data_IF_854850495092
#
_entry.id   IF_854850495092
#
_cell.length_a   1.000
_cell.length_b   1.000
_cell.length_c   1.000
_cell.angle_alpha   90.00
_cell.angle_beta   90.00
_cell.angle_gamma   90.00
#
_symmetry.space_group_name_H-M   'P 1'
#
loop_
_entity.id
_entity.type
_entity.pdbx_description
1 polymer ?
#
# COMPACT_ATOMS: atom_id res chain seq x y z
N UNK A 1 -46.09 -14.42 -31.76
CA UNK A 1 -46.02 -13.81 -30.37
C UNK A 1 -45.13 -13.49 -30.28
N UNK A 2 -44.28 -12.01 -30.40
CA UNK A 2 -42.62 -12.09 -29.87
C UNK A 2 -42.78 -12.13 -27.94
N UNK A 3 -42.22 -13.39 -27.70
CA UNK A 3 -41.44 -13.29 -26.37
C UNK A 3 -41.33 -11.87 -25.84
N UNK A 4 -41.96 -11.08 -25.09
CA UNK A 4 -41.65 -10.29 -24.58
C UNK A 4 -40.48 -10.09 -23.59
N UNK A 5 -38.90 -9.54 -24.21
CA UNK A 5 -37.49 -9.88 -23.38
C UNK A 5 -37.74 -8.75 -22.23
N UNK A 6 -38.30 -10.24 -20.82
CA UNK A 6 -38.22 -9.29 -19.83
C UNK A 6 -37.16 -8.48 -19.43
N UNK A 7 -36.44 -7.28 -19.37
CA UNK A 7 -35.85 -6.16 -19.14
C UNK A 7 -35.15 -6.71 -17.52
N UNK A 8 -34.20 -7.22 -17.31
CA UNK A 8 -33.51 -7.56 -16.33
C UNK A 8 -33.71 -6.48 -15.20
N UNK A 9 -34.15 -7.00 -14.08
CA UNK A 9 -34.30 -5.96 -12.95
C UNK A 9 -33.56 -5.01 -12.49
N UNK A 10 -33.62 -3.62 -12.40
CA UNK A 10 -32.35 -2.97 -12.06
C UNK A 10 -30.99 -3.51 -11.24
N UNK A 11 -32.00 -3.97 -9.75
CA UNK A 11 -31.27 -4.31 -8.77
C UNK A 11 -30.48 -5.35 -9.32
N UNK A 12 -30.78 -6.85 -10.35
CA UNK A 12 -29.86 -7.45 -10.33
C UNK A 12 -28.09 -6.99 -11.03
N UNK A 13 -28.46 -6.17 -11.80
CA UNK A 13 -27.13 -4.92 -12.43
C UNK A 13 -26.30 -4.89 -11.19
N UNK A 14 -26.81 -4.34 -10.28
CA UNK A 14 -26.14 -3.65 -9.19
C UNK A 14 -25.35 -4.86 -8.01
N UNK A 15 -26.30 -6.21 -8.02
CA UNK A 15 -25.96 -6.88 -7.44
C UNK A 15 -24.64 -8.14 -7.58
N UNK A 16 -24.93 -8.04 -9.06
CA UNK A 16 -23.82 -8.45 -9.97
C UNK A 16 -22.30 -7.55 -10.46
N UNK A 17 -22.80 -6.52 -9.67
CA UNK A 17 -21.50 -5.29 -9.70
C UNK A 17 -21.16 -5.50 -8.37
N UNK A 18 -21.33 -5.73 -7.21
CA UNK A 18 -21.15 -5.54 -5.70
C UNK A 18 -20.47 -7.19 -6.12
N UNK A 19 -20.92 -8.30 -6.34
CA UNK A 19 -20.16 -9.91 -6.36
C UNK A 19 -18.99 -9.12 -7.58
N UNK A 20 -19.02 -8.94 -8.26
CA UNK A 20 -17.78 -8.73 -9.11
C UNK A 20 -16.78 -7.92 -9.01
N UNK A 21 -17.11 -6.65 -7.63
CA UNK A 21 -16.07 -5.83 -6.99
C UNK A 21 -15.66 -6.51 -5.66
N UNK A 22 -16.63 -7.14 -5.01
CA UNK A 22 -15.90 -8.57 -4.20
C UNK A 22 -14.47 -9.31 -4.29
N UNK A 23 -15.06 -9.79 -5.97
CA UNK A 23 -14.39 -11.23 -6.61
C UNK A 23 -12.69 -9.93 -6.87
N UNK A 24 -13.00 -9.47 -6.92
CA UNK A 24 -11.97 -8.07 -7.78
C UNK A 24 -10.84 -7.91 -6.61
N UNK A 25 -11.43 -7.81 -4.89
CA UNK A 25 -11.33 -7.15 -4.28
C UNK A 25 -10.59 -8.56 -3.10
N UNK A 26 -10.93 -9.38 -3.14
CA UNK A 26 -10.44 -11.14 -2.51
C UNK A 26 -9.36 -11.55 -3.68
N UNK A 27 -9.77 -11.26 -4.82
CA UNK A 27 -8.02 -11.32 -6.06
C UNK A 27 -7.34 -10.58 -5.07
N UNK A 28 -7.10 -9.50 -5.30
CA UNK A 28 -6.65 -8.22 -4.83
C UNK A 28 -5.96 -8.56 -3.54
N UNK A 29 -6.73 -8.60 -2.34
CA UNK A 29 -6.39 -9.10 -1.35
C UNK A 29 -5.65 -10.49 -0.84
N UNK A 30 -5.58 -11.59 -1.86
CA UNK A 30 -5.06 -12.31 -1.68
C UNK A 30 -3.51 -12.50 -2.24
N UNK A 31 -3.36 -12.06 -3.42
CA UNK A 31 -2.47 -11.65 -4.33
C UNK A 31 -1.26 -10.95 -3.49
N UNK A 32 -1.76 -9.73 -2.86
CA UNK A 32 -1.53 -8.52 -1.70
C UNK A 32 -0.48 -9.28 -0.73
N UNK A 33 -1.33 -9.82 -0.26
CA UNK A 33 -0.80 -10.69 0.85
C UNK A 33 0.37 -11.69 0.55
N UNK A 34 0.20 -12.83 -0.80
CA UNK A 34 1.22 -13.42 -0.75
C UNK A 34 2.81 -12.67 -1.22
N UNK A 35 2.54 -11.39 -1.56
CA UNK A 35 3.31 -10.60 -1.83
C UNK A 35 4.23 -10.33 -0.95
N UNK A 36 3.34 -9.90 -0.27
CA UNK A 36 3.54 -9.02 1.42
C UNK A 36 4.63 -10.53 2.57
N UNK A 37 3.76 -11.52 2.73
CA UNK A 37 4.42 -12.60 2.78
C UNK A 37 5.85 -13.17 2.42
N UNK A 38 5.62 -12.93 1.24
CA UNK A 38 6.72 -13.30 0.26
C UNK A 38 7.86 -12.90 0.84
N UNK A 39 7.88 -11.06 0.47
CA UNK A 39 8.59 -9.85 1.26
C UNK A 39 9.14 -10.45 2.39
N UNK A 40 8.24 -10.48 3.36
CA UNK A 40 9.03 -10.72 4.99
C UNK A 40 9.60 -11.79 5.25
N UNK A 41 9.49 -13.54 4.30
CA UNK A 41 9.88 -14.57 4.88
C UNK A 41 11.27 -14.67 4.16
N UNK A 42 11.26 -14.28 3.13
CA UNK A 42 12.43 -14.42 2.05
C UNK A 42 13.41 -13.31 2.37
N UNK A 43 12.94 -12.06 3.13
CA UNK A 43 14.23 -11.16 3.44
C UNK A 43 14.59 -10.35 2.28
N UNK A 44 13.49 -10.12 1.04
CA UNK A 44 13.61 -9.91 0.02
C UNK A 44 13.76 -8.30 0.19
N UNK A 45 14.98 -7.61 0.41
CA UNK A 45 14.72 -6.20 0.03
C UNK A 45 15.96 -5.49 1.76
N UNK A 46 15.58 -5.99 2.85
CA UNK A 46 16.99 -5.91 3.50
C UNK A 46 17.94 -6.40 3.16
N UNK A 47 18.74 -5.25 3.08
CA UNK A 47 20.39 -5.47 2.74
C UNK A 47 21.37 -5.08 3.59
N UNK A 48 21.80 -5.93 4.20
CA UNK A 48 22.85 -6.08 5.63
C UNK A 48 23.76 -4.87 5.46
N UNK A 49 24.49 -4.22 5.60
CA UNK A 49 25.48 -3.21 5.45
C UNK A 49 26.32 -3.51 6.52
N UNK A 50 27.29 -4.40 5.97
CA UNK A 50 28.83 -5.28 6.94
C UNK A 50 30.05 -4.78 6.27
N UNK A 51 30.91 -3.67 6.29
CA UNK A 51 30.19 -2.46 6.66
C UNK A 51 29.97 -1.57 5.56
N UNK A 52 29.57 -2.01 4.27
CA UNK A 52 29.39 -1.27 2.99
C UNK A 52 28.54 -2.12 2.18
N UNK A 53 27.63 -1.49 1.48
CA UNK A 53 26.64 -1.83 0.61
C UNK A 53 26.79 -1.53 -0.15
N UNK A 54 26.60 -1.55 -1.84
CA UNK A 54 26.13 -0.86 -3.21
C UNK A 54 24.63 -0.92 -3.09
N UNK A 55 24.17 0.08 -3.51
CA UNK A 55 22.67 0.22 -4.23
C UNK A 55 22.54 1.10 -5.15
N UNK A 56 21.50 0.84 -5.84
CA UNK A 56 20.95 1.59 -6.81
C UNK A 56 19.61 2.32 -6.57
N UNK A 57 19.45 3.98 -6.76
CA UNK A 57 18.40 4.53 -6.31
C UNK A 57 18.47 5.39 -7.39
N UNK A 58 17.21 5.92 -7.66
CA UNK A 58 16.75 7.06 -8.43
C UNK A 58 16.56 8.70 -7.43
N UNK A 59 16.96 9.41 -8.31
CA UNK A 59 16.14 10.95 -7.36
C UNK A 59 14.90 10.90 -7.27
N UNK A 60 14.33 10.90 -5.32
CA UNK A 60 12.83 11.31 -4.92
C UNK A 60 13.15 9.92 -4.50
N UNK A 61 13.13 8.57 -4.62
CA UNK A 61 13.17 7.65 -4.12
C UNK A 61 13.21 7.50 -2.83
N UNK A 62 11.93 7.29 -1.91
CA UNK A 62 12.02 6.37 -0.14
C UNK A 62 13.46 5.43 -0.38
N UNK A 63 14.21 5.76 0.83
CA UNK A 63 15.05 4.64 1.34
C UNK A 63 14.99 4.76 2.87
N UNK A 64 15.61 3.79 3.65
CA UNK A 64 15.87 3.87 4.92
C UNK A 64 17.11 3.07 5.89
N UNK A 65 17.17 3.60 6.72
CA UNK A 65 18.55 2.93 7.41
C UNK A 65 18.01 2.55 8.70
N UNK A 66 17.76 1.42 9.18
CA UNK A 66 18.04 0.78 10.29
C UNK A 66 19.55 0.03 11.10
N UNK A 67 18.82 0.17 12.41
CA UNK A 67 19.98 -0.67 13.26
C UNK A 67 18.86 -1.89 13.76
N UNK A 68 20.01 -2.79 14.22
CA UNK A 68 19.13 -3.78 15.19
C UNK A 68 19.25 -3.40 16.79
N UNK A 69 19.87 -2.55 17.23
CA UNK A 69 19.57 -2.39 18.06
C UNK A 69 20.06 -0.75 18.70
N UNK A 70 19.94 -0.11 20.09
CA UNK A 70 19.96 1.24 20.32
C UNK A 70 20.57 1.29 20.26
N UNK A 71 21.37 1.17 19.30
CA UNK A 71 23.31 2.10 18.99
C UNK A 71 22.85 3.39 17.81
N UNK A 72 23.78 3.98 18.38
CA UNK A 72 23.98 5.70 17.42
C UNK A 72 24.46 5.07 15.95
N UNK A 73 24.12 4.43 14.97
CA UNK A 73 24.68 4.07 14.06
C UNK A 73 24.97 5.43 13.30
N UNK A 74 26.30 5.97 12.75
CA UNK A 74 26.18 7.07 11.49
C UNK A 74 26.69 6.18 10.15
N UNK A 75 26.05 6.85 8.99
CA UNK A 75 25.73 5.72 7.84
C UNK A 75 26.40 6.92 6.92
N UNK A 76 27.45 6.51 6.35
CA UNK A 76 27.45 7.80 5.13
C UNK A 76 26.87 6.97 3.40
N UNK A 77 26.14 7.63 2.67
CA UNK A 77 25.82 7.72 1.37
C UNK A 77 26.40 8.22 0.57
N UNK A 78 27.22 7.81 -0.41
CA UNK A 78 28.30 7.80 -1.25
C UNK A 78 28.16 7.42 -2.78
N UNK A 79 27.08 8.24 -3.59
CA UNK A 79 27.14 8.43 -4.67
C UNK A 79 28.01 8.43 -5.85
N UNK A 80 28.01 7.74 -6.80
CA UNK A 80 29.38 7.77 -7.95
C UNK A 80 28.94 9.12 -8.22
N UNK A 81 27.83 9.44 -8.54
CA UNK A 81 27.55 10.77 -9.09
C UNK A 81 26.81 12.20 -7.71
N UNK A 82 27.31 12.47 -7.17
CA UNK A 82 26.70 13.53 -6.64
C UNK A 82 27.63 13.92 -5.23
N UNK A 83 26.89 14.46 -4.06
CA UNK A 83 27.76 14.90 -2.77
C UNK A 83 27.23 13.56 -2.04
N UNK A 84 28.09 13.44 -0.90
CA UNK A 84 28.65 12.36 -0.45
C UNK A 84 27.45 13.07 1.36
N UNK A 85 26.63 12.09 1.50
CA UNK A 85 25.67 12.73 2.86
C UNK A 85 25.77 12.06 3.48
N UNK A 86 26.05 12.24 4.89
CA UNK A 86 26.07 11.02 6.65
C UNK A 86 24.17 11.78 7.11
N UNK A 87 24.04 10.48 7.62
CA UNK A 87 22.57 10.25 8.17
C UNK A 87 23.05 9.16 9.23
N UNK A 88 22.43 9.71 10.45
CA UNK A 88 21.78 8.56 11.45
C UNK A 88 21.13 7.20 11.35
N UNK A 89 21.28 5.97 11.45
CA UNK A 89 20.46 5.35 11.23
C UNK A 89 19.34 5.43 13.04
N UNK A 90 18.04 5.25 12.88
CA UNK A 90 17.59 5.51 13.89
C UNK A 90 16.83 6.93 13.81
N UNK A 91 17.33 7.91 13.39
CA UNK A 91 17.12 9.33 13.58
C UNK A 91 15.48 9.29 13.54
N UNK A 92 14.81 9.36 14.95
CA UNK A 92 13.28 9.43 14.94
C UNK A 92 12.94 10.86 14.99
N UNK A 93 13.85 11.78 14.66
CA UNK A 93 13.66 13.10 15.02
C UNK A 93 12.87 14.16 13.34
N UNK A 94 12.49 13.66 11.95
CA UNK A 94 11.99 14.29 11.03
C UNK A 94 10.62 13.88 11.07
N UNK A 95 10.15 13.74 11.43
CA UNK A 95 8.57 13.28 11.49
C UNK A 95 7.81 14.33 11.35
N UNK A 96 7.60 13.71 9.73
CA UNK A 96 6.62 15.12 8.66
C UNK A 96 5.17 14.05 8.86
N UNK A 97 4.65 13.21 10.02
CA UNK A 97 2.78 13.10 10.22
C UNK A 97 2.87 11.61 9.12
N UNK A 98 1.50 11.37 10.68
CA UNK A 98 0.81 9.88 10.57
C UNK A 98 2.10 8.71 10.75
N UNK A 99 1.89 8.60 11.99
CA UNK A 99 1.75 7.24 12.84
C UNK A 99 0.75 6.22 12.57
N UNK A 100 1.11 4.88 11.83
CA UNK A 100 0.35 3.73 11.90
C UNK A 100 1.47 2.33 11.62
N UNK A 101 2.15 2.97 11.64
CA UNK A 101 3.44 1.37 10.85
C UNK A 101 4.22 0.77 12.01
N UNK A 102 4.03 -0.12 12.53
CA UNK A 102 5.21 -0.22 13.61
C UNK A 102 6.66 -0.55 13.61
N UNK A 103 7.66 0.24 13.10
CA UNK A 103 8.75 0.92 13.50
C UNK A 103 9.90 0.49 12.14
N UNK A 104 9.02 1.27 11.34
CA UNK A 104 10.11 1.79 10.09
C UNK A 104 10.61 3.19 10.21
N UNK A 105 12.52 3.08 10.25
CA UNK A 105 13.34 4.36 10.43
C UNK A 105 11.94 5.69 9.50
N UNK A 106 12.68 6.63 9.65
CA UNK A 106 11.98 7.45 8.68
C UNK A 106 12.75 7.32 7.59
N UNK A 107 11.37 7.63 6.83
CA UNK A 107 11.20 7.82 4.90
C UNK A 107 12.91 9.21 4.98
N UNK A 108 13.99 8.63 4.04
CA UNK A 108 14.62 9.64 3.29
C UNK A 108 14.42 9.86 1.52
N UNK A 109 14.66 10.64 1.34
CA UNK A 109 14.70 10.96 -0.44
C UNK A 109 15.99 10.80 -0.79
N UNK A 110 16.18 9.92 -1.90
CA UNK A 110 17.30 10.05 -2.58
C UNK A 110 17.61 11.50 -3.44
N UNK A 111 19.19 12.42 -3.18
CA UNK A 111 19.04 13.71 -3.61
C UNK A 111 19.91 13.37 -5.18
N UNK A 112 20.40 11.83 -5.19
CA UNK A 112 20.94 11.86 -6.22
C UNK A 112 20.63 10.46 -7.32
N UNK A 113 20.78 10.21 -8.42
CA UNK A 113 20.26 9.09 -9.52
C UNK A 113 21.72 8.24 -9.72
N UNK A 114 21.67 6.85 -9.42
CA UNK A 114 22.41 5.98 -9.81
C UNK A 114 23.02 5.45 -8.51
N UNK A 115 23.84 4.45 -9.08
CA UNK A 115 24.66 3.49 -7.62
C UNK A 115 25.17 4.53 -6.43
N UNK A 116 25.19 4.33 -5.58
CA UNK A 116 25.82 4.27 -4.28
C UNK A 116 26.29 3.30 -3.65
N UNK A 117 26.93 3.81 -2.73
CA UNK A 117 28.21 3.12 -2.03
C UNK A 117 27.60 3.44 -0.33
N UNK A 118 26.81 2.91 0.29
CA UNK A 118 26.14 2.91 2.02
C UNK A 118 27.13 2.45 3.03
N UNK A 119 28.29 3.30 3.32
CA UNK A 119 29.26 2.86 4.71
C UNK A 119 28.55 3.59 6.29
N UNK A 120 28.69 2.26 6.76
CA UNK A 120 28.05 2.34 8.55
C UNK A 120 29.50 2.11 9.33
N UNK A 121 29.73 2.92 10.25
CA UNK A 121 30.15 2.60 11.22
C UNK A 121 29.90 1.83 12.19
N UNK A 122 29.39 0.53 11.76
CA UNK A 122 28.30 -0.45 12.12
C UNK A 122 27.67 -0.89 11.48
N UNK A 123 27.14 -2.53 11.83
CA UNK A 123 26.30 -3.36 11.28
C UNK A 123 24.69 -2.72 10.97
N UNK A 124 24.52 -2.84 9.69
CA UNK A 124 23.02 -1.33 9.67
C UNK A 124 22.57 -2.13 8.78
N UNK A 125 21.38 -1.66 8.60
CA UNK A 125 20.54 -2.63 7.52
C UNK A 125 20.50 -1.29 6.96
N UNK A 126 20.15 -1.47 5.39
CA UNK A 126 19.19 -0.93 4.67
C UNK A 126 17.71 -1.19 4.34
N UNK A 127 17.04 -0.10 4.21
CA UNK A 127 16.01 -0.67 3.68
C UNK A 127 15.50 0.00 2.56
N UNK A 128 15.27 -0.71 1.50
CA UNK A 128 15.02 -0.30 -0.39
C UNK A 128 13.65 0.31 -0.21
N UNK A 129 13.83 1.28 -1.58
CA UNK A 129 12.41 2.02 -1.66
C UNK A 129 10.94 0.80 -1.50
N UNK A 130 11.22 -0.13 -1.96
CA UNK A 130 9.79 -1.47 -1.85
C UNK A 130 9.47 -1.30 -0.66
N UNK A 131 9.86 -1.31 0.23
CA UNK A 131 9.77 -0.92 2.08
C UNK A 131 8.60 0.30 2.01
N UNK A 132 8.98 0.86 1.62
CA UNK A 132 7.82 2.73 2.00
C UNK A 132 6.77 2.96 1.08
N UNK A 133 7.03 1.49 -0.08
CA UNK A 133 5.25 1.49 -1.01
C UNK A 133 4.00 1.61 -0.41
N UNK A 134 3.54 2.56 -0.28
CA UNK A 134 2.15 2.38 -0.07
C UNK A 134 1.21 2.51 -0.70
N UNK A 135 1.59 1.96 -2.68
CA UNK A 135 0.28 2.03 -3.27
C UNK A 135 -0.62 1.02 -3.16
N UNK A 136 -0.23 -0.33 -2.21
CA UNK A 136 -0.53 -1.32 -1.85
C UNK A 136 -1.88 -1.03 -0.62
N UNK A 137 -1.35 0.03 0.06
CA UNK A 137 -2.69 0.60 0.97
C UNK A 137 -3.22 1.13 0.16
N UNK A 138 -3.12 2.22 -0.68
CA UNK A 138 -3.97 3.09 -1.33
C UNK A 138 -5.38 2.21 -2.55
N UNK A 139 -4.61 1.29 -2.80
CA UNK A 139 -5.36 0.60 -3.77
C UNK A 139 -6.68 -0.17 -2.70
N UNK A 140 -6.46 -0.73 -1.59
CA UNK A 140 -7.19 -1.68 -0.53
C UNK A 140 -8.08 -0.36 -0.21
N UNK A 141 -7.25 0.80 -0.10
CA UNK A 141 -8.33 2.04 1.04
C UNK A 141 -9.82 2.45 -0.26
N UNK A 142 -9.14 2.03 -1.66
CA UNK A 142 -10.57 2.61 -2.84
C UNK A 142 -11.28 1.48 -2.95
N UNK A 143 -10.56 0.06 -2.56
CA UNK A 143 -11.73 -0.73 -2.98
C UNK A 143 -12.44 -1.01 -1.73
N UNK A 144 -11.90 -0.72 -0.39
CA UNK A 144 -12.81 -0.76 0.74
C UNK A 144 -13.91 0.71 -0.06
N UNK A 145 -13.57 1.32 0.12
CA UNK A 145 -14.49 2.92 -0.46
C UNK A 145 -15.16 2.43 -1.37
N UNK A 146 -14.85 1.87 -2.51
CA UNK A 146 -15.96 1.43 -3.87
C UNK A 146 -16.90 0.04 -3.58
N UNK A 147 -16.69 -0.73 -2.11
CA UNK A 147 -17.23 -1.79 -1.94
C UNK A 147 -18.43 -0.91 -1.04
N UNK A 148 -18.21 -0.39 -0.10
CA UNK A 148 -19.11 0.14 0.98
C UNK A 148 -20.14 1.14 -0.06
N UNK A 149 -19.47 1.84 -0.48
CA UNK A 149 -20.35 3.26 -1.77
C UNK A 149 -21.27 1.92 -2.12
N UNK A 150 -21.42 1.01 -2.92
CA UNK A 150 -22.21 -0.10 -3.43
C UNK A 150 -22.91 -0.59 -2.84
N UNK A 151 -22.47 -1.21 -1.07
CA UNK A 151 -23.55 -1.67 -0.36
C UNK A 151 -25.02 -0.77 0.04
N UNK A 152 -24.39 0.31 -0.06
CA UNK A 152 -25.40 1.78 0.33
C UNK A 152 -26.74 1.87 -0.84
N UNK A 153 -25.72 1.81 -1.98
CA UNK A 153 -26.78 1.95 -3.46
C UNK A 153 -27.39 0.71 -3.59
N UNK A 154 -27.34 -0.85 -3.02
CA UNK A 154 -28.27 -2.12 -2.64
C UNK A 154 -29.16 -1.63 -1.69
N UNK A 155 -29.30 -1.44 -0.48
CA UNK A 155 -29.65 -1.18 0.25
C UNK A 155 -30.80 -0.01 -0.44
N UNK A 156 -30.56 0.89 -0.59
CA UNK A 156 -31.45 2.19 -1.13
C UNK A 156 -32.63 1.68 -1.84
N UNK A 157 -31.89 0.84 -3.30
CA UNK A 157 -32.46 0.44 -4.10
C UNK A 157 -33.71 -0.87 -3.50
N UNK A 158 -33.22 -1.33 -2.48
CA UNK A 158 -34.40 -2.11 -1.93
C UNK A 158 -35.02 -1.45 -1.14
N UNK A 159 -34.73 -0.30 -0.41
CA UNK A 159 -35.95 -0.19 0.22
C UNK A 159 -36.84 0.65 -0.53
N UNK A 160 -36.43 1.43 -1.78
CA UNK A 160 -37.35 2.17 -2.52
C UNK A 160 -37.90 1.36 -3.32
N UNK A 161 -37.84 -0.18 -3.48
CA UNK A 161 -38.54 -0.95 -4.28
C UNK A 161 -39.91 -1.51 -3.44
N UNK A 162 -38.86 -2.25 -1.98
CA UNK A 162 -40.20 -2.30 -0.56
C UNK A 162 -40.88 -1.42 -0.62
N UNK A 163 -40.55 0.35 -0.63
CA UNK A 163 -41.74 1.31 -0.50
C UNK A 163 -42.50 1.26 -1.80
N UNK A 164 -42.05 0.77 -2.95
CA UNK A 164 -43.34 0.91 -4.03
C UNK A 164 -43.90 -0.21 -4.09
N UNK A 165 -43.61 -1.27 -3.60
CA UNK A 165 -44.58 -2.20 -3.76
C UNK A 165 -45.81 -2.25 -2.12
N UNK A 166 -45.44 -1.56 -1.07
CA UNK A 166 -45.66 -1.16 -0.23
C UNK A 166 -47.34 -0.26 -0.37
N UNK A 167 -46.88 1.03 -1.24
CA UNK A 167 -48.13 1.82 -1.76
C UNK A 167 -48.62 1.01 -2.83
N UNK A 168 -48.16 -0.02 -3.62
CA UNK A 168 -49.08 -0.68 -4.31
C UNK A 168 -50.16 -1.56 -3.86
N UNK A 169 -49.67 -2.32 -3.00
CA UNK A 169 -50.87 -3.12 -1.90
C UNK A 169 -51.53 -1.96 -0.70
N UNK A 170 -51.21 -0.85 -0.59
CA UNK A 170 -52.25 -0.17 0.56
C UNK A 170 -53.58 1.02 -0.51
N UNK A 171 -53.04 0.77 -2.16
CA UNK A 171 -53.75 1.19 -3.21
C UNK A 171 -54.98 0.06 -4.09
N UNK A 172 -54.90 -0.85 -2.95
CA UNK A 172 -55.47 -2.30 -3.85
C UNK A 172 -56.53 -2.69 -2.39
#
# INVERSE_FOLDING_TARGET
MPAAKARPPRVLRWILLLLVTWLVTSVYFVTSTEVTIWYRTFGGGQVAVEPTARVELEAGQPFGLATFQDEIVTCDVIPEAGEPRSFRASDESDWGGFRSNPRLPAERRAWFTGPAEIRCSHAAVFLPPERYDRTGMNVLMGLMAASSALIVVVLVQIARRVRFNNRRYART
#
